data_IF_425772197344
#
_entry.id   IF_425772197344
#
_cell.length_a   1.000
_cell.length_b   1.000
_cell.length_c   1.000
_cell.angle_alpha   90.00
_cell.angle_beta   90.00
_cell.angle_gamma   90.00
#
_symmetry.space_group_name_H-M   'P 1'
#
loop_
_entity.id
_entity.type
_entity.pdbx_description
1 polymer ?
#
# COMPACT_ATOMS: atom_id res chain seq x y z
N UNK A 1 4.21 -18.86 3.06
CA UNK A 1 3.15 -18.23 3.15
C UNK A 1 3.08 -18.21 4.64
N UNK A 2 2.77 -16.55 5.05
CA UNK A 2 1.86 -16.50 6.36
C UNK A 2 0.69 -15.89 5.84
N UNK A 3 -0.25 -16.54 7.08
CA UNK A 3 -1.50 -16.20 6.98
C UNK A 3 -2.14 -15.59 8.49
N UNK A 4 -3.13 -14.84 9.10
CA UNK A 4 -4.23 -14.70 9.75
C UNK A 4 -5.59 -14.69 9.48
N UNK A 5 -6.62 -14.92 10.11
CA UNK A 5 -8.00 -14.73 9.84
C UNK A 5 -8.37 -13.39 10.60
N UNK A 6 -9.24 -12.68 10.25
CA UNK A 6 -10.18 -11.54 10.89
C UNK A 6 -11.77 -11.51 10.46
N UNK A 7 -12.24 -10.37 10.74
CA UNK A 7 -13.70 -10.13 10.61
C UNK A 7 -13.59 -8.73 10.36
N UNK A 8 -14.45 -8.10 8.93
CA UNK A 8 -14.46 -6.91 8.98
C UNK A 8 -15.16 -6.45 10.02
N UNK A 9 -14.35 -5.32 10.76
CA UNK A 9 -14.93 -4.48 11.77
C UNK A 9 -15.95 -3.55 11.42
N UNK A 10 -17.12 -2.97 11.98
CA UNK A 10 -18.01 -1.56 11.04
C UNK A 10 -16.89 -0.50 11.28
N UNK A 11 -16.15 -0.10 12.10
CA UNK A 11 -14.89 0.86 11.93
C UNK A 11 -13.91 0.61 10.37
N UNK A 12 -14.32 -0.32 10.07
CA UNK A 12 -13.53 -0.21 8.89
C UNK A 12 -14.18 0.02 7.71
N UNK A 13 -15.17 -0.22 7.70
CA UNK A 13 -16.53 0.10 6.57
C UNK A 13 -16.66 1.97 6.12
N UNK A 14 -17.30 1.43 4.86
CA UNK A 14 -17.95 2.60 4.12
C UNK A 14 -19.36 2.79 4.75
N UNK A 15 -20.04 3.75 4.22
CA UNK A 15 -21.54 4.37 4.40
C UNK A 15 -22.43 2.92 3.52
N UNK A 16 -21.82 2.43 3.09
CA UNK A 16 -22.46 1.29 2.36
C UNK A 16 -22.15 -0.22 2.84
N UNK A 17 -21.23 -0.39 3.40
CA UNK A 17 -20.75 -0.99 4.76
C UNK A 17 -20.02 -2.28 3.79
N UNK A 18 -18.94 -1.87 3.30
CA UNK A 18 -18.23 -2.60 2.43
C UNK A 18 -17.09 -1.96 2.86
N UNK A 19 -15.81 -2.81 3.27
CA UNK A 19 -15.03 -2.52 4.35
C UNK A 19 -13.80 -1.53 2.70
N UNK A 20 -13.22 -0.65 3.64
CA UNK A 20 -13.14 0.22 2.87
C UNK A 20 -11.42 0.26 1.88
N UNK A 21 -11.07 0.90 1.00
CA UNK A 21 -10.13 0.39 0.49
C UNK A 21 -9.07 1.00 1.11
N UNK A 22 -8.62 1.88 1.99
CA UNK A 22 -7.52 1.91 3.21
C UNK A 22 -7.93 0.52 4.21
N UNK A 23 -9.17 0.12 4.45
CA UNK A 23 -9.28 -1.12 5.49
C UNK A 23 -8.55 -2.00 5.08
N UNK A 24 -8.19 -2.15 3.06
CA UNK A 24 -7.50 -3.77 2.22
C UNK A 24 -6.31 -2.99 2.52
N UNK A 25 -5.74 -2.28 2.91
CA UNK A 25 -4.19 -1.68 2.36
C UNK A 25 -3.86 -1.93 4.04
N UNK A 26 -4.39 -1.67 5.02
CA UNK A 26 -3.91 -2.19 6.46
C UNK A 26 -3.89 -3.25 6.58
N UNK A 27 -5.24 -4.20 6.30
CA UNK A 27 -4.74 -5.85 6.68
C UNK A 27 -3.54 -6.34 6.01
N UNK A 28 -3.24 -5.84 4.86
CA UNK A 28 -1.96 -6.56 3.84
C UNK A 28 -0.91 -5.70 4.63
N UNK A 29 -0.86 -5.10 5.13
CA UNK A 29 0.12 -4.18 5.96
C UNK A 29 0.52 -4.96 7.14
N UNK A 30 -0.38 -5.31 8.17
CA UNK A 30 -0.84 -6.39 9.05
C UNK A 30 0.12 -7.07 8.74
N UNK A 31 -0.59 -7.80 7.96
CA UNK A 31 -0.23 -9.41 7.74
C UNK A 31 1.54 -9.73 7.25
N UNK A 32 2.12 -8.74 6.97
CA UNK A 32 3.41 -8.45 6.64
C UNK A 32 4.18 -8.13 7.54
N UNK A 33 3.64 -7.24 8.69
CA UNK A 33 4.14 -6.94 9.74
C UNK A 33 4.14 -8.03 10.97
N UNK A 34 3.10 -8.52 11.32
CA UNK A 34 3.16 -10.15 11.72
C UNK A 34 4.09 -10.90 11.79
N UNK A 35 3.88 -11.23 10.16
CA UNK A 35 4.69 -11.91 9.63
C UNK A 35 6.29 -11.51 10.33
N UNK A 36 6.69 -10.63 10.14
CA UNK A 36 8.67 -9.77 10.11
C UNK A 36 8.48 -9.80 11.52
N UNK A 37 7.24 -10.02 12.81
CA UNK A 37 7.72 -9.41 14.09
C UNK A 37 7.66 -11.19 14.64
N UNK A 38 6.99 -12.25 13.90
CA UNK A 38 6.75 -13.68 14.25
C UNK A 38 8.22 -14.49 14.19
N UNK A 39 8.84 -13.78 12.83
CA UNK A 39 10.29 -14.52 12.09
C UNK A 39 11.43 -13.50 13.21
N UNK A 40 11.04 -12.67 13.78
CA UNK A 40 12.43 -12.30 14.91
C UNK A 40 13.14 -10.90 14.09
N UNK A 41 12.36 -10.85 12.67
CA UNK A 41 12.79 -9.63 12.09
C UNK A 41 11.62 -8.10 11.90
N UNK A 42 10.94 -7.98 13.01
CA UNK A 42 10.50 -6.78 12.84
C UNK A 42 10.85 -5.51 13.57
N UNK A 43 10.12 -4.22 13.50
CA UNK A 43 10.49 -3.01 13.66
C UNK A 43 11.80 -2.65 14.56
N UNK A 44 11.48 -3.61 15.57
CA UNK A 44 12.68 -3.30 16.62
C UNK A 44 14.35 -3.72 16.19
N UNK A 45 14.37 -5.29 15.82
CA UNK A 45 15.54 -5.49 15.20
C UNK A 45 15.80 -4.67 13.54
N UNK A 46 15.29 -4.47 12.87
CA UNK A 46 15.63 -3.15 12.07
C UNK A 46 16.06 -1.92 12.64
N UNK A 47 15.32 -1.33 13.50
CA UNK A 47 15.72 -0.26 13.94
C UNK A 47 17.13 -0.13 14.55
N UNK A 48 17.24 -1.09 15.39
CA UNK A 48 18.51 -1.78 16.33
C UNK A 48 20.14 -1.72 15.18
N UNK A 49 19.66 -2.19 14.04
CA UNK A 49 20.67 -2.12 12.79
C UNK A 49 20.50 -0.86 11.93
N UNK A 50 20.10 0.13 12.23
CA UNK A 50 20.03 1.17 11.64
C UNK A 50 19.24 1.71 9.64
N UNK A 51 18.29 0.24 9.66
CA UNK A 51 17.54 -0.53 8.75
C UNK A 51 16.09 -0.39 9.00
N UNK A 52 15.17 0.37 7.67
CA UNK A 52 13.94 -0.16 7.71
C UNK A 52 13.69 -0.62 6.24
N UNK A 53 12.51 -1.35 6.19
CA UNK A 53 11.93 -1.43 4.89
C UNK A 53 11.07 -0.52 4.94
N UNK A 54 11.06 0.47 3.28
CA UNK A 54 10.65 1.26 2.81
C UNK A 54 9.25 0.66 1.75
N UNK A 55 8.36 1.01 1.67
CA UNK A 55 7.68 0.74 0.38
C UNK A 55 7.42 1.60 -0.24
N UNK A 56 7.88 1.18 -1.98
CA UNK A 56 8.27 1.47 -2.70
C UNK A 56 6.98 1.65 -3.57
N UNK A 57 5.91 0.74 -3.91
CA UNK A 57 4.95 0.53 -4.68
C UNK A 57 4.04 -0.94 -4.07
N UNK A 58 2.38 -0.26 -4.64
CA UNK A 58 1.51 -1.46 -4.38
C UNK A 58 0.72 -1.22 -5.98
N UNK A 59 0.54 -2.59 -5.84
CA UNK A 59 -0.51 -2.91 -6.81
C UNK A 59 -1.33 -4.06 -6.34
N UNK A 60 -2.49 -3.29 -6.28
CA UNK A 60 -4.31 -4.10 -5.19
C UNK A 60 -4.72 -3.95 -6.78
N UNK A 61 -5.56 -5.10 -6.57
CA UNK A 61 -6.66 -5.26 -7.59
C UNK A 61 -7.85 -6.24 -6.33
N UNK A 62 -9.10 -5.66 -6.40
CA UNK A 62 -10.62 -5.96 -5.98
C UNK A 62 -11.33 -6.40 -6.81
N UNK A 63 -11.15 -7.78 -6.50
CA UNK A 63 -12.17 -8.46 -7.38
C UNK A 63 -13.56 -8.46 -6.44
N UNK A 64 -13.67 -8.36 -5.06
CA UNK A 64 -14.76 -8.01 -4.80
C UNK A 64 -14.46 -7.54 -3.37
N UNK A 65 -15.36 -6.22 -2.47
CA UNK A 65 -15.18 -5.90 -1.09
C UNK A 65 -15.62 -6.52 -0.65
N UNK A 66 -15.21 -6.93 0.67
CA UNK A 66 -15.99 -7.59 2.11
C UNK A 66 -16.73 -6.57 2.39
N UNK A 67 -18.08 -7.44 3.05
CA UNK A 67 -18.81 -7.01 3.49
C UNK A 67 -18.82 -6.60 4.81
N UNK A 68 -18.96 -5.74 5.98
CA UNK A 68 -19.08 -6.25 7.46
C UNK A 68 -19.74 -7.29 8.13
N UNK A 69 -18.63 -7.62 9.12
CA UNK A 69 -19.22 -8.31 9.50
C UNK A 69 -18.56 -9.98 8.58
N UNK A 70 -18.20 -9.82 7.78
CA UNK A 70 -17.60 -10.98 6.63
C UNK A 70 -16.28 -11.28 7.21
N UNK A 71 -16.09 -12.56 7.38
CA UNK A 71 -15.26 -13.19 7.99
C UNK A 71 -14.14 -13.60 7.05
N UNK A 72 -12.73 -13.08 6.96
CA UNK A 72 -11.53 -12.98 5.65
C UNK A 72 -10.41 -13.86 6.10
N UNK A 73 -9.52 -13.87 5.24
CA UNK A 73 -8.38 -14.82 5.48
C UNK A 73 -7.11 -13.79 4.78
N UNK A 74 -6.83 -13.20 4.96
CA UNK A 74 -5.56 -12.75 4.79
C UNK A 74 -3.82 -13.25 4.77
N UNK A 75 -3.39 -13.04 3.82
CA UNK A 75 -2.16 -14.33 3.47
C UNK A 75 -1.41 -13.29 2.79
N UNK A 76 0.25 -13.68 3.13
CA UNK A 76 1.57 -12.77 2.36
C UNK A 76 2.54 -13.99 2.39
N UNK A 77 3.11 -13.54 1.09
CA UNK A 77 4.92 -14.27 1.23
C UNK A 77 5.69 -13.46 0.71
N UNK A 78 6.80 -13.02 0.25
CA UNK A 78 7.74 -12.77 -0.06
C UNK A 78 8.04 -13.72 -1.36
N UNK A 79 8.21 -13.51 -2.83
CA UNK A 79 8.80 -14.33 -3.51
C UNK A 79 9.79 -14.18 -4.63
N UNK A 80 10.72 -12.78 -4.11
CA UNK A 80 11.88 -12.13 -4.61
C UNK A 80 12.74 -11.50 -3.93
N UNK A 81 13.84 -11.57 -3.75
CA UNK A 81 15.01 -10.47 -3.55
C UNK A 81 16.25 -10.33 -3.89
N UNK A 82 16.06 -8.63 -4.69
CA UNK A 82 17.19 -8.89 -5.59
C UNK A 82 17.51 -7.68 -5.15
N UNK A 83 18.76 -7.50 -5.28
CA UNK A 83 19.58 -6.06 -4.87
C UNK A 83 19.50 -5.25 -3.25
N UNK A 84 18.57 -3.97 -3.45
CA UNK A 84 18.12 -3.70 -2.45
C UNK A 84 16.68 -4.01 -2.28
N UNK A 85 15.73 -4.77 -2.78
CA UNK A 85 14.39 -4.61 -3.43
C UNK A 85 14.05 -6.13 -2.93
N UNK A 86 13.02 -6.16 -1.90
CA UNK A 86 11.81 -7.32 -1.95
C UNK A 86 10.57 -7.21 -2.03
N UNK A 87 10.18 -8.41 -3.11
CA UNK A 87 8.85 -8.41 -3.69
C UNK A 87 7.92 -9.16 -3.25
N UNK A 88 6.76 -9.09 -3.04
CA UNK A 88 5.93 -9.42 -1.84
C UNK A 88 4.52 -10.03 -2.20
N UNK A 89 3.59 -11.02 -2.13
CA UNK A 89 2.31 -11.01 -2.84
C UNK A 89 1.77 -11.02 -1.43
N UNK A 90 0.55 -10.59 -1.78
CA UNK A 90 -0.98 -10.59 -0.14
C UNK A 90 -1.97 -11.02 -1.31
N UNK A 91 -2.87 -11.54 -0.37
CA UNK A 91 -4.48 -12.48 -0.81
C UNK A 91 -5.21 -11.70 0.13
N UNK A 92 -6.37 -11.50 -0.13
CA UNK A 92 -7.58 -11.51 1.04
C UNK A 92 -8.64 -12.57 0.60
N UNK A 93 -9.29 -13.53 1.48
CA UNK A 93 -9.63 -14.47 0.89
C UNK A 93 -10.89 -14.69 1.54
N UNK A 94 -12.86 -14.66 1.00
CA UNK A 94 -13.48 -15.76 1.76
C UNK A 94 -13.40 -16.88 2.78
N UNK A 95 -13.89 -17.02 3.54
CA UNK A 95 -13.94 -18.89 4.19
C UNK A 95 -13.85 -20.00 3.09
N UNK A 96 -14.54 -19.46 1.93
CA UNK A 96 -14.40 -21.08 0.98
C UNK A 96 -13.01 -20.58 0.30
N UNK A 97 -12.04 -19.64 0.35
CA UNK A 97 -11.21 -19.58 -0.52
C UNK A 97 -11.19 -19.44 -1.54
N UNK A 98 -12.33 -18.07 -1.89
CA UNK A 98 -12.63 -17.25 -3.62
C UNK A 98 -11.56 -15.70 -2.81
N UNK A 99 -10.72 -15.34 -3.75
CA UNK A 99 -10.24 -14.24 -4.02
C UNK A 99 -10.89 -12.96 -3.51
N UNK A 100 -10.94 -12.15 -2.67
CA UNK A 100 -11.56 -10.96 -2.95
C UNK A 100 -10.79 -9.79 -3.27
N UNK A 101 -9.61 -10.05 -2.70
CA UNK A 101 -8.40 -8.87 -2.68
C UNK A 101 -6.94 -9.61 -3.44
N UNK A 102 -6.10 -9.34 -4.19
CA UNK A 102 -5.42 -10.07 -4.77
C UNK A 102 -4.19 -8.93 -5.02
N UNK A 103 -2.73 -8.77 -4.37
CA UNK A 103 -1.98 -7.93 -3.93
C UNK A 103 -0.75 -8.08 -4.67
N UNK A 104 -0.03 -7.30 -5.29
CA UNK A 104 1.53 -7.24 -4.99
C UNK A 104 2.68 -6.30 -4.53
N UNK A 105 3.22 -5.99 -3.97
CA UNK A 105 4.03 -4.76 -2.78
C UNK A 105 5.46 -5.31 -3.28
N UNK A 106 6.31 -4.05 -3.73
CA UNK A 106 7.63 -3.49 -3.85
C UNK A 106 8.08 -3.22 -2.75
N UNK A 107 9.37 -3.40 -2.08
CA UNK A 107 10.25 -2.84 -0.85
C UNK A 107 11.47 -2.82 -1.10
N UNK A 108 12.18 -1.61 -0.38
CA UNK A 108 13.45 -1.50 -0.19
C UNK A 108 13.71 -1.62 1.01
N UNK A 109 15.13 -2.18 1.18
CA UNK A 109 15.83 -1.56 2.40
C UNK A 109 16.44 -0.71 2.06
N UNK A 110 16.07 0.28 3.52
CA UNK A 110 17.37 1.80 3.67
C UNK A 110 17.62 1.89 4.96
N UNK A 111 19.12 1.73 4.34
CA UNK A 111 19.84 2.74 5.70
C UNK A 111 19.93 4.09 6.37
N UNK A 112 19.02 3.81 7.07
CA UNK A 112 18.52 5.06 8.42
C UNK A 112 19.72 5.85 8.81
N UNK A 113 20.97 5.48 8.58
CA UNK A 113 21.98 6.43 9.23
C UNK A 113 22.62 6.97 7.92
N UNK A 114 22.69 6.07 6.75
CA UNK A 114 23.21 6.49 5.79
C UNK A 114 22.65 7.05 4.87
N UNK A 115 21.14 7.26 4.75
CA UNK A 115 20.38 7.95 4.06
C UNK A 115 19.82 7.41 2.79
N UNK A 116 20.13 6.15 2.28
CA UNK A 116 20.41 5.25 1.21
C UNK A 116 19.69 3.80 1.20
N UNK A 117 19.36 3.49 -0.07
CA UNK A 117 18.86 1.91 -0.07
C UNK A 117 20.49 1.19 0.62
N UNK A 118 19.97 0.18 1.03
CA UNK A 118 20.76 -0.58 1.55
C UNK A 118 20.60 -2.10 0.60
N UNK A 119 21.92 -2.80 0.74
CA UNK A 119 21.71 -4.14 -0.14
C UNK A 119 21.50 -4.97 1.04
N UNK A 120 20.74 -5.70 0.55
CA UNK A 120 19.61 -6.92 1.58
C UNK A 120 20.68 -7.99 1.97
N UNK A 121 21.24 -8.53 2.73
CA UNK A 121 22.38 -9.78 3.22
C UNK A 121 21.46 -10.20 3.71
N UNK A 122 22.03 -11.70 4.32
CA UNK A 122 21.37 -12.57 4.64
C UNK A 122 20.93 -12.55 5.82
N UNK A 123 21.10 -11.95 6.62
CA UNK A 123 20.47 -11.72 7.96
C UNK A 123 19.27 -11.32 7.80
N UNK A 124 18.99 -10.13 7.11
CA UNK A 124 17.34 -8.98 6.64
C UNK A 124 16.54 -10.25 6.20
N UNK A 125 16.98 -11.21 5.83
CA UNK A 125 15.69 -12.22 5.27
C UNK A 125 15.79 -13.63 5.81
N UNK A 126 16.60 -13.95 6.42
CA UNK A 126 16.59 -14.90 7.63
C UNK A 126 15.66 -15.88 7.72
N UNK A 127 14.59 -15.01 8.48
CA UNK A 127 13.31 -15.56 8.78
C UNK A 127 12.32 -15.68 7.40
N UNK A 128 12.43 -15.13 6.63
CA UNK A 128 11.49 -15.69 5.37
C UNK A 128 11.93 -17.49 4.75
N UNK A 129 12.90 -18.54 5.34
CA UNK A 129 13.31 -19.27 4.96
C UNK A 129 14.28 -19.27 3.55
N UNK A 130 14.78 -20.53 3.32
CA UNK A 130 15.38 -20.63 1.87
C UNK A 130 14.52 -20.38 0.74
N UNK A 131 13.35 -21.20 0.49
CA UNK A 131 12.68 -21.38 -0.67
C UNK A 131 11.30 -20.79 -0.25
N UNK A 132 11.20 -19.51 -1.71
CA UNK A 132 10.43 -18.48 -2.12
C UNK A 132 8.93 -19.37 -2.20
N UNK A 133 7.56 -19.16 -2.12
CA UNK A 133 6.30 -19.38 -2.68
C UNK A 133 6.61 -19.14 -4.30
N UNK A 134 6.23 -19.24 -5.09
CA UNK A 134 5.90 -18.53 -6.28
C UNK A 134 5.31 -17.34 -6.66
N UNK A 135 5.54 -16.58 -7.17
CA UNK A 135 4.33 -14.93 -7.23
C UNK A 135 3.04 -15.69 -7.83
N UNK A 136 1.90 -14.83 -7.21
CA UNK A 136 0.83 -15.20 -7.56
C UNK A 136 0.45 -14.86 -9.03
N UNK A 137 -0.30 -15.46 -9.45
CA UNK A 137 -0.73 -15.75 -10.83
C UNK A 137 -1.91 -13.66 -10.99
N UNK A 138 -1.45 -13.04 -11.44
CA UNK A 138 -1.87 -11.71 -11.74
C UNK A 138 -1.43 -11.38 -12.37
N UNK A 139 -1.59 -10.69 -12.89
CA UNK A 139 -1.27 -9.24 -14.20
C UNK A 139 -0.02 -8.37 -13.44
N UNK A 140 1.07 -8.34 -13.68
CA UNK A 140 2.03 -7.39 -12.61
C UNK A 140 2.14 -6.02 -13.54
N UNK A 141 1.38 -5.11 -13.29
CA UNK A 141 1.68 -3.52 -13.60
C UNK A 141 2.87 -3.18 -12.97
N UNK A 142 3.56 -2.71 -13.70
CA UNK A 142 4.68 -1.65 -14.15
C UNK A 142 4.87 -0.74 -12.45
N UNK A 143 5.89 -0.77 -11.78
CA UNK A 143 5.86 0.07 -10.38
C UNK A 143 5.70 1.58 -11.13
N UNK A 144 6.47 1.80 -11.99
CA UNK A 144 6.45 3.65 -12.44
C UNK A 144 5.06 3.55 -13.03
N UNK A 145 4.39 5.02 -12.17
CA UNK A 145 2.88 5.29 -12.77
C UNK A 145 3.35 6.72 -13.84
N UNK A 146 2.77 6.54 -15.11
CA UNK A 146 3.48 7.79 -15.53
C UNK A 146 1.98 8.68 -14.91
N UNK A 147 2.68 10.09 -15.40
CA UNK A 147 1.86 11.33 -14.55
C UNK A 147 1.59 12.12 -15.82
N UNK A 148 0.20 12.39 -16.40
CA UNK A 148 -0.33 13.10 -17.31
C UNK A 148 0.03 14.42 -16.98
N UNK A 149 0.72 15.51 -18.37
CA UNK A 149 1.06 17.11 -18.20
C UNK A 149 -0.30 17.90 -18.00
N UNK A 150 -1.45 17.32 -18.26
CA UNK A 150 -2.89 18.27 -18.04
C UNK A 150 -3.31 17.87 -16.59
N UNK A 151 -3.71 18.35 -15.34
CA UNK A 151 -4.33 18.46 -13.93
C UNK A 151 -4.89 19.25 -13.91
N UNK A 152 -6.23 18.66 -12.77
CA UNK A 152 -6.76 19.46 -11.77
C UNK A 152 -6.07 19.65 -10.38
N UNK A 153 -5.30 20.72 -10.25
CA UNK A 153 -4.92 21.33 -8.85
C UNK A 153 -6.05 21.61 -8.05
N UNK A 154 -6.03 21.09 -6.75
CA UNK A 154 -6.82 20.35 -5.70
C UNK A 154 -6.37 21.61 -4.60
N UNK A 155 -7.22 21.92 -3.37
CA UNK A 155 -7.00 22.81 -2.29
C UNK A 155 -5.95 21.58 -1.22
N UNK A 156 -4.91 22.17 -0.80
CA UNK A 156 -3.95 21.39 -0.19
C UNK A 156 -4.27 21.02 1.25
N UNK A 157 -3.88 19.89 1.60
CA UNK A 157 -4.13 18.98 2.95
C UNK A 157 -3.43 19.13 3.32
N UNK A 158 -3.23 19.58 4.57
CA UNK A 158 -2.19 19.76 5.92
C UNK A 158 -2.12 18.23 6.75
N UNK A 159 -0.78 18.06 6.62
CA UNK A 159 -0.43 16.77 7.54
C UNK A 159 -0.71 16.60 9.04
N UNK A 160 -1.79 16.19 9.03
CA UNK A 160 -2.00 16.20 10.79
C UNK A 160 -1.48 14.67 11.57
N UNK A 161 -1.40 14.69 12.79
CA UNK A 161 -0.97 13.57 13.13
C UNK A 161 -1.59 12.55 13.38
N UNK A 162 -2.48 12.56 12.82
CA UNK A 162 -3.72 11.34 12.31
C UNK A 162 -3.17 10.77 11.22
N UNK A 163 -2.00 10.73 10.51
CA UNK A 163 -1.71 10.93 9.13
C UNK A 163 -0.61 9.89 9.69
N UNK A 164 0.34 10.48 10.62
CA UNK A 164 1.85 10.29 11.16
C UNK A 164 1.94 8.59 11.69
N UNK A 165 2.88 7.34 11.38
CA UNK A 165 2.89 6.25 11.30
C UNK A 165 3.94 5.94 12.57
N UNK A 166 4.71 5.48 12.57
CA UNK A 166 6.02 4.88 13.85
C UNK A 166 7.49 5.28 13.16
N UNK A 167 6.89 5.63 11.83
CA UNK A 167 8.66 5.81 11.53
C UNK A 167 8.39 7.13 11.65
N UNK A 168 7.57 8.04 12.01
CA UNK A 168 7.41 9.45 11.52
C UNK A 168 6.99 10.16 10.65
N UNK A 169 6.47 9.29 9.28
CA UNK A 169 6.62 9.52 8.10
C UNK A 169 4.53 9.32 8.06
N UNK A 170 4.13 10.13 6.69
CA UNK A 170 2.79 9.81 6.48
C UNK A 170 2.77 8.03 6.45
N UNK A 171 1.49 7.92 6.83
CA UNK A 171 1.14 6.24 6.92
C UNK A 171 0.76 6.08 5.27
N UNK A 172 1.22 4.70 4.72
CA UNK A 172 1.21 4.60 3.01
C UNK A 172 -0.64 4.61 2.60
N UNK A 173 -1.32 4.08 3.57
CA UNK A 173 -2.67 3.97 2.99
C UNK A 173 -3.28 5.33 3.12
N UNK A 174 -2.71 6.34 4.20
CA UNK A 174 -3.07 8.09 4.34
C UNK A 174 -2.93 8.54 3.12
N UNK A 175 -1.49 8.45 2.16
CA UNK A 175 -1.55 9.22 0.66
C UNK A 175 -2.94 8.63 -0.11
N UNK A 176 -3.55 7.12 0.11
CA UNK A 176 -4.79 6.70 -0.63
C UNK A 176 -5.79 7.39 -0.22
N UNK A 177 -5.70 7.19 1.21
CA UNK A 177 -7.51 8.41 1.85
C UNK A 177 -7.37 9.45 0.88
N UNK A 178 -5.94 10.21 1.20
CA UNK A 178 -5.97 11.72 0.78
C UNK A 178 -6.57 11.62 -1.13
N UNK A 179 -5.80 10.63 -2.19
CA UNK A 179 -6.46 10.69 -3.53
C UNK A 179 -8.27 10.42 -3.41
N UNK A 180 -8.44 9.32 -2.57
CA UNK A 180 -9.95 9.11 -3.03
C UNK A 180 -10.53 10.38 -2.59
N UNK A 181 -10.50 11.06 -1.63
CA UNK A 181 -11.60 12.29 -1.46
C UNK A 181 -11.38 13.11 -2.77
N UNK A 182 -10.71 13.32 -3.46
CA UNK A 182 -10.67 14.05 -4.57
C UNK A 182 -11.45 13.22 -6.09
N UNK A 183 -12.05 11.68 -5.85
CA UNK A 183 -12.49 11.44 -6.53
C UNK A 183 -13.54 11.61 -7.08
N UNK A 184 -14.58 11.48 -8.02
CA UNK A 184 -16.21 11.43 -7.67
C UNK A 184 -16.64 10.72 -6.90
N UNK A 185 -18.01 11.16 -6.73
CA UNK A 185 -18.57 10.78 -5.62
C UNK A 185 -18.80 8.98 -6.21
N UNK A 186 -19.58 7.59 -5.44
CA UNK A 186 -19.93 6.54 -5.42
C UNK A 186 -18.48 5.79 -6.91
N UNK A 187 -17.50 5.92 -6.70
CA UNK A 187 -16.24 5.16 -7.41
C UNK A 187 -16.40 3.99 -6.53
N UNK A 188 -16.50 3.01 -7.20
CA UNK A 188 -15.83 1.44 -6.69
C UNK A 188 -14.82 1.39 -7.21
N UNK A 189 -13.38 1.17 -6.90
CA UNK A 189 -11.82 1.15 -6.94
C UNK A 189 -11.88 -0.55 -7.71
N UNK A 190 -11.63 -0.87 -8.71
CA UNK A 190 -11.51 -2.12 -8.64
C UNK A 190 -10.05 -2.42 -8.88
N UNK A 191 -9.46 -1.62 -9.16
CA UNK A 191 -7.55 -1.63 -8.93
C UNK A 191 -6.97 -0.24 -8.42
N UNK A 192 -5.94 -0.63 -7.85
CA UNK A 192 -5.07 1.05 -7.35
C UNK A 192 -4.19 0.32 -7.55
N UNK A 193 -2.87 1.42 -8.32
CA UNK A 193 -1.70 1.25 -7.85
C UNK A 193 -1.10 2.70 -7.27
N UNK A 194 -0.21 2.22 -6.28
CA UNK A 194 0.80 3.76 -5.84
C UNK A 194 2.51 3.48 -6.09
N UNK A 195 3.10 4.67 -6.17
CA UNK A 195 4.34 4.75 -6.49
C UNK A 195 4.64 5.56 -5.45
N UNK A 196 5.40 5.31 -4.38
CA UNK A 196 5.93 6.21 -3.16
C UNK A 196 7.30 6.90 -3.81
N UNK A 197 7.44 8.14 -3.63
CA UNK A 197 8.42 8.87 -3.98
C UNK A 197 9.46 9.61 -2.71
N UNK A 198 8.47 10.12 -1.99
CA UNK A 198 8.92 11.06 -0.83
C UNK A 198 8.47 10.62 0.57
N UNK A 199 9.00 10.74 1.79
CA UNK A 199 7.79 10.93 3.00
C UNK A 199 7.76 12.14 3.42
N UNK A 200 6.07 12.38 3.17
CA UNK A 200 5.83 13.41 4.01
C UNK A 200 5.54 13.20 5.29
N UNK A 201 5.97 14.77 6.26
CA UNK A 201 5.92 14.39 7.88
C UNK A 201 5.07 15.30 8.30
N UNK A 202 5.10 15.68 9.66
CA UNK A 202 3.92 16.28 10.20
C UNK A 202 3.96 17.85 9.75
N UNK A 203 2.72 18.70 9.61
CA UNK A 203 2.86 20.08 9.33
C UNK A 203 3.19 19.94 7.61
N UNK A 204 4.01 19.46 6.97
CA UNK A 204 3.83 19.50 5.22
C UNK A 204 2.10 19.87 5.22
N UNK A 205 2.50 20.42 3.98
CA UNK A 205 1.16 20.84 2.77
C UNK A 205 1.20 19.86 1.55
N UNK A 206 0.24 18.52 1.46
CA UNK A 206 0.20 18.30 0.18
C UNK A 206 -0.73 18.80 -0.79
N UNK A 207 0.13 18.86 -1.72
CA UNK A 207 -1.14 19.58 -3.12
C UNK A 207 -1.61 18.49 -3.46
N UNK A 208 -2.64 18.04 -3.85
CA UNK A 208 -3.40 17.14 -4.95
C UNK A 208 -3.38 17.82 -6.41
N UNK A 209 -2.84 16.61 -6.87
CA UNK A 209 -2.95 17.00 -8.72
C UNK A 209 -3.64 15.75 -9.45
N UNK A 210 -4.83 16.34 -10.10
CA UNK A 210 -6.19 14.87 -10.22
C UNK A 210 -5.81 15.52 -11.76
N UNK A 211 -5.83 14.05 -13.02
CA UNK A 211 -5.81 13.86 -13.86
C UNK A 211 -6.79 12.88 -14.17
N UNK A 212 -7.69 12.87 -14.72
CA UNK A 212 -8.73 11.71 -15.91
C UNK A 212 -7.89 11.01 -17.03
N UNK A 213 -8.02 9.96 -16.95
CA UNK A 213 -7.47 8.83 -18.21
C UNK A 213 -8.55 8.47 -18.71
N UNK A 214 -8.23 7.67 -19.89
CA UNK A 214 -8.99 6.65 -20.48
C UNK A 214 -9.60 5.38 -19.55
N UNK A 215 -8.68 5.27 -19.02
CA UNK A 215 -8.49 3.98 -17.58
C UNK A 215 -9.07 4.28 -16.08
N UNK A 216 -9.44 5.47 -15.81
CA UNK A 216 -9.19 6.21 -14.24
C UNK A 216 -8.91 6.71 -14.10
N UNK A 217 -8.27 7.10 -12.96
CA UNK A 217 -7.77 8.82 -12.43
C UNK A 217 -5.91 8.81 -12.17
N UNK A 218 -5.40 9.47 -12.12
CA UNK A 218 -4.14 9.53 -11.88
C UNK A 218 -3.87 10.79 -10.76
N UNK A 219 -3.84 10.85 -9.44
CA UNK A 219 -3.38 11.33 -8.69
C UNK A 219 -2.31 11.52 -7.97
N UNK A 220 -1.41 12.61 -8.69
CA UNK A 220 -0.16 13.12 -7.96
C UNK A 220 -0.38 13.89 -6.56
N UNK A 221 -0.01 13.27 -5.43
CA UNK A 221 0.47 14.13 -4.26
C UNK A 221 1.36 15.26 -4.26
N UNK A 222 1.73 16.52 -4.02
CA UNK A 222 3.29 17.12 -4.06
C UNK A 222 3.07 17.83 -3.12
N UNK A 223 4.44 18.11 -3.10
CA UNK A 223 4.73 19.12 -2.29
C UNK A 223 4.63 20.39 -3.20
N UNK A 224 4.82 21.71 -2.32
CA UNK A 224 4.97 23.56 -2.58
C UNK A 224 5.20 23.03 -4.32
N UNK A 225 7.16 22.27 -4.39
CA UNK A 225 8.01 22.63 -5.67
C UNK A 225 7.40 21.42 -6.45
N UNK A 226 6.33 21.29 -6.42
CA UNK A 226 6.19 20.06 -7.27
C UNK A 226 6.60 18.61 -7.59
N UNK A 227 7.66 18.72 -6.52
CA UNK A 227 7.59 17.09 -6.29
C UNK A 227 6.81 16.07 -5.72
N UNK A 228 6.44 15.10 -6.25
CA UNK A 228 5.44 14.37 -5.29
C UNK A 228 6.30 13.38 -3.67
N UNK A 229 5.16 13.21 -3.78
CA UNK A 229 5.44 12.29 -2.35
C UNK A 229 4.88 11.39 -2.74
N UNK A 230 3.48 10.76 -3.75
CA UNK A 230 3.16 9.95 -4.09
C UNK A 230 2.60 10.07 -5.45
N UNK A 231 2.58 9.05 -6.34
CA UNK A 231 1.86 8.93 -7.07
C UNK A 231 0.93 7.48 -7.31
N UNK A 232 -0.98 8.03 -7.54
CA UNK A 232 -1.48 6.62 -7.25
C UNK A 232 -2.51 6.71 -8.34
N UNK A 233 -2.48 5.74 -8.89
CA UNK A 233 -3.38 5.57 -10.03
C UNK A 233 -4.99 4.43 -9.59
N UNK A 234 -6.00 4.90 -9.91
CA UNK A 234 -7.23 4.03 -9.56
C UNK A 234 -8.19 4.18 -10.78
N UNK A 235 -8.61 2.89 -10.82
CA UNK A 235 -9.39 2.44 -11.85
C UNK A 235 -10.64 1.39 -11.06
N UNK A 236 -11.71 1.98 -12.10
CA UNK A 236 -12.58 1.69 -10.86
C UNK A 236 -14.20 1.72 -11.78
N UNK A 237 -15.04 1.56 -11.27
CA UNK A 237 -17.02 1.71 -12.22
C UNK A 237 -17.13 3.32 -11.01
N UNK A 238 -17.96 3.99 -12.23
CA UNK A 238 -18.89 4.96 -11.35
C UNK A 238 -20.41 4.31 -11.05
N UNK A 239 -20.64 3.07 -11.83
CA UNK A 239 -22.24 2.70 -11.82
C UNK A 239 -22.35 2.16 -10.70
N UNK A 240 -23.45 2.20 -10.04
CA UNK A 240 -24.31 2.35 -8.29
C UNK A 240 -24.93 1.17 -9.42
N UNK A 241 -24.58 -0.47 -9.06
CA UNK A 241 -25.51 -1.28 -8.60
C UNK A 241 -26.53 -1.03 -7.47
#
# INVERSE_FOLDING_TARGET
>A
MYTFGSRVRYSETDEYGKLTLTGIMNYLQDCSTFQSEDNGLGVAYFTKRHKAWWLSSWQIVVDRYPAMGEKIVISTWPYDFKGFYGYRNFTVCDQEGNYLVRANSVWFLFDTQKGRPAKIEADDIRGYGTTWEKPLDMEYAPRRIAVPEEYQALTPVIVGKHHIDTNHHVNNSKYVEIAREVLPDGMEVSELRVEYKKAAVFGDAVYPRVSKTEEGYVVSLCDEQGTAYAVIWLCGTTERI
#
